data_IF_036728109146
#
_entry.id   IF_036728109146
#
_cell.length_a   1.000
_cell.length_b   1.000
_cell.length_c   1.000
_cell.angle_alpha   90.00
_cell.angle_beta   90.00
_cell.angle_gamma   90.00
#
_symmetry.space_group_name_H-M   'P 1'
#
loop_
_entity.id
_entity.type
_entity.pdbx_description
1 polymer ?
#
# COMPACT_ATOMS: atom_id res chain seq x y z
N UNK A 1 12.80 -2.26 -53.18
CA UNK A 1 11.82 -3.24 -51.96
C UNK A 1 12.84 -3.45 -51.34
N UNK A 2 13.13 -3.09 -50.13
CA UNK A 2 12.91 -4.16 -49.12
C UNK A 2 13.15 -3.32 -47.99
N UNK A 3 12.49 -3.04 -46.89
CA UNK A 3 12.18 -2.29 -45.50
C UNK A 3 13.31 -3.49 -44.86
N UNK A 4 13.99 -2.85 -43.69
CA UNK A 4 14.42 -3.65 -42.53
C UNK A 4 13.42 -3.30 -41.76
N UNK A 5 12.96 -4.74 -41.24
CA UNK A 5 11.80 -4.66 -39.90
C UNK A 5 12.54 -4.84 -39.09
N UNK A 6 12.92 -3.48 -38.30
CA UNK A 6 13.64 -3.60 -37.17
C UNK A 6 12.61 -3.89 -35.91
N UNK A 7 12.51 -5.32 -35.61
CA UNK A 7 11.79 -5.66 -34.63
C UNK A 7 12.24 -4.90 -33.61
N UNK A 8 11.11 -4.42 -32.63
CA UNK A 8 10.58 -4.41 -31.51
C UNK A 8 10.61 -5.02 -30.28
N UNK A 9 12.18 -5.29 -29.60
CA UNK A 9 11.81 -6.30 -28.63
C UNK A 9 11.91 -5.07 -27.56
N UNK A 10 10.49 -4.53 -27.08
CA UNK A 10 10.18 -4.18 -26.25
C UNK A 10 9.93 -5.66 -25.30
N UNK A 11 11.38 -6.23 -24.43
CA UNK A 11 11.04 -7.07 -23.50
C UNK A 11 9.97 -7.36 -22.41
N UNK A 12 8.89 -7.66 -22.45
CA UNK A 12 8.01 -7.60 -21.54
C UNK A 12 8.74 -7.91 -20.11
N UNK A 13 8.44 -6.50 -19.43
CA UNK A 13 9.00 -6.72 -17.80
C UNK A 13 8.37 -7.75 -17.46
N UNK A 14 9.26 -8.66 -16.76
CA UNK A 14 7.96 -9.77 -15.85
C UNK A 14 7.25 -9.71 -15.21
N UNK A 15 6.06 -9.86 -15.06
CA UNK A 15 4.49 -9.89 -14.27
C UNK A 15 5.54 -9.61 -12.53
N UNK A 16 5.46 -8.35 -12.03
CA UNK A 16 6.46 -8.74 -10.62
C UNK A 16 5.63 -9.28 -9.89
N UNK A 17 6.17 -10.57 -9.50
CA UNK A 17 5.68 -11.52 -8.84
C UNK A 17 5.46 -10.87 -7.13
N UNK A 18 4.05 -11.12 -6.86
CA UNK A 18 3.64 -10.77 -5.92
C UNK A 18 4.19 -12.08 -4.74
N UNK A 19 4.64 -11.38 -3.18
CA UNK A 19 4.62 -11.91 -2.57
C UNK A 19 3.52 -11.46 -1.20
N UNK A 20 2.85 -13.00 -1.04
CA UNK A 20 2.12 -13.58 -1.15
C UNK A 20 1.47 -13.65 -3.03
N UNK A 21 1.07 -14.47 -3.75
CA UNK A 21 0.30 -14.27 -5.12
C UNK A 21 -0.47 -14.02 -4.62
N UNK A 22 -2.31 -13.46 -5.69
CA UNK A 22 -3.06 -12.83 -5.58
C UNK A 22 -4.22 -13.97 -4.72
N UNK A 23 -3.99 -15.20 -5.62
CA UNK A 23 -4.61 -16.13 -5.92
C UNK A 23 -4.26 -17.11 -4.31
N UNK A 24 -2.93 -17.08 -4.02
CA UNK A 24 -2.54 -17.69 -2.38
C UNK A 24 -3.08 -16.57 -1.46
N UNK A 25 -3.32 -15.36 -1.38
CA UNK A 25 -4.35 -14.75 -0.74
C UNK A 25 -5.70 -15.39 0.09
N UNK A 26 -6.21 -15.48 -0.84
CA UNK A 26 -7.68 -15.92 -0.96
C UNK A 26 -7.69 -17.01 -0.22
N UNK A 27 -7.18 -18.27 -0.23
CA UNK A 27 -6.97 -19.42 0.11
C UNK A 27 -6.56 -19.05 2.13
N UNK A 28 -5.24 -18.46 2.18
CA UNK A 28 -4.69 -18.02 3.61
C UNK A 28 -6.26 -17.27 4.36
N UNK A 29 -6.82 -16.48 3.48
CA UNK A 29 -7.94 -15.99 4.18
C UNK A 29 -9.30 -16.72 4.59
N UNK A 30 -9.25 -17.75 3.77
CA UNK A 30 -10.72 -18.35 3.57
C UNK A 30 -10.17 -19.20 4.87
N UNK A 31 -9.14 -20.03 5.00
CA UNK A 31 -8.21 -20.89 6.11
C UNK A 31 -7.69 -20.47 7.50
N UNK A 32 -8.35 -18.59 7.56
CA UNK A 32 -8.16 -18.23 9.01
C UNK A 32 -9.01 -17.71 10.05
N UNK A 33 -9.43 -18.07 10.93
CA UNK A 33 -10.30 -17.06 12.09
C UNK A 33 -10.95 -16.08 11.24
N UNK A 34 -10.51 -15.22 10.68
CA UNK A 34 -10.89 -14.18 9.93
C UNK A 34 -12.23 -14.69 8.73
N UNK A 35 -12.69 -15.94 8.47
CA UNK A 35 -13.84 -16.45 7.74
C UNK A 35 -15.01 -16.40 8.94
N UNK A 36 -14.88 -16.24 10.10
CA UNK A 36 -16.12 -15.92 11.21
C UNK A 36 -16.22 -14.47 11.16
N UNK A 37 -15.41 -13.62 10.38
CA UNK A 37 -15.82 -12.06 10.61
C UNK A 37 -15.87 -11.78 8.89
N UNK A 38 -16.80 -11.29 8.27
CA UNK A 38 -17.18 -11.52 6.85
C UNK A 38 -16.30 -9.31 6.29
N UNK A 39 -16.93 -8.87 7.25
CA UNK A 39 -16.24 -7.27 7.19
C UNK A 39 -14.71 -7.46 7.15
N UNK A 40 -14.21 -8.02 7.86
CA UNK A 40 -12.61 -7.83 8.10
C UNK A 40 -12.04 -8.62 7.11
N UNK A 41 -12.97 -9.76 6.72
CA UNK A 41 -12.36 -10.59 5.38
C UNK A 41 -12.04 -9.74 4.54
N UNK A 42 -13.35 -8.67 3.83
CA UNK A 42 -13.15 -8.06 2.66
C UNK A 42 -12.70 -6.89 3.25
N UNK A 43 -11.95 -6.12 3.94
CA UNK A 43 -11.14 -5.54 4.17
C UNK A 43 -10.09 -5.74 4.16
N UNK A 44 -9.10 -6.82 4.30
CA UNK A 44 -7.78 -7.25 4.70
C UNK A 44 -7.75 -8.12 2.83
N UNK A 45 -8.56 -8.48 2.25
CA UNK A 45 -8.50 -8.74 0.77
C UNK A 45 -8.69 -7.57 0.11
N UNK A 46 -9.26 -6.30 0.27
CA UNK A 46 -9.35 -4.90 0.13
C UNK A 46 -8.37 -4.55 -0.50
N UNK A 47 -6.96 -4.60 1.03
CA UNK A 47 -5.74 -4.47 1.02
C UNK A 47 -4.90 -5.17 0.06
N UNK A 48 -4.79 -5.77 -0.03
CA UNK A 48 -4.38 -6.79 -0.79
C UNK A 48 -4.46 -6.90 -2.61
N UNK A 49 -5.97 -6.21 -2.96
CA UNK A 49 -5.91 -5.50 -4.49
C UNK A 49 -5.39 -4.71 -4.48
N UNK A 50 -5.39 -3.59 -3.28
CA UNK A 50 -4.99 -2.33 -3.93
C UNK A 50 -3.38 -2.43 -3.62
N UNK A 51 -2.80 -3.63 -3.25
CA UNK A 51 -1.63 -3.76 -3.06
C UNK A 51 -1.19 -4.37 -4.77
N UNK A 52 -1.49 -5.01 -5.66
CA UNK A 52 -1.76 -5.50 -6.68
C UNK A 52 -1.93 -4.72 -8.03
N UNK A 53 -2.51 -4.01 -7.30
CA UNK A 53 -2.55 -2.32 -8.45
C UNK A 53 -1.56 -1.54 -8.58
N UNK A 54 -1.15 -0.95 -7.26
CA UNK A 54 0.21 -0.71 -7.24
C UNK A 54 1.53 -1.48 -7.42
N UNK A 55 1.42 -2.64 -7.43
CA UNK A 55 2.83 -3.20 -8.13
C UNK A 55 2.49 -2.67 -9.83
N UNK A 56 1.00 -3.30 -10.35
CA UNK A 56 1.16 -2.57 -12.09
C UNK A 56 1.35 -1.20 -11.84
N UNK A 57 1.01 -0.28 -11.66
CA UNK A 57 1.24 1.15 -11.65
C UNK A 57 2.85 0.95 -11.55
N UNK A 58 3.57 0.50 -10.64
CA UNK A 58 5.02 0.58 -10.80
C UNK A 58 5.13 -0.91 -11.83
N UNK A 59 4.93 -1.58 -12.52
CA UNK A 59 5.68 -2.39 -13.78
C UNK A 59 5.34 -1.07 -14.85
N UNK A 60 4.25 -0.06 -14.88
CA UNK A 60 4.10 0.50 -15.33
C UNK A 60 5.29 1.70 -16.11
N UNK A 61 5.79 2.15 -14.64
CA UNK A 61 6.57 3.15 -14.65
C UNK A 61 7.96 2.39 -15.18
N UNK A 62 8.01 1.26 -14.82
CA UNK A 62 9.77 1.05 -14.98
C UNK A 62 9.63 0.58 -16.70
N UNK A 63 8.15 0.76 -16.99
CA UNK A 63 8.21 0.64 -18.57
C UNK A 63 8.57 1.73 -19.22
N UNK A 64 8.06 2.72 -18.86
CA UNK A 64 7.98 4.39 -19.17
C UNK A 64 9.25 4.99 -18.37
N UNK A 65 10.31 4.35 -18.15
CA UNK A 65 11.34 4.35 -17.44
C UNK A 65 12.54 3.86 -18.38
N UNK A 66 12.59 2.49 -19.08
CA UNK A 66 13.06 1.95 -20.27
C UNK A 66 13.04 2.24 -20.90
N UNK A 67 11.56 3.12 -21.89
CA UNK A 67 11.19 4.17 -22.95
C UNK A 67 11.88 5.02 -22.90
N UNK A 68 11.56 6.13 -21.74
CA UNK A 68 12.66 7.05 -21.96
C UNK A 68 13.83 6.90 -21.88
N UNK A 69 15.11 6.07 -21.15
CA UNK A 69 16.24 5.85 -21.28
C UNK A 69 16.42 5.43 -23.23
N UNK A 70 15.63 5.22 -23.60
CA UNK A 70 15.89 4.62 -24.70
C UNK A 70 15.36 6.04 -25.97
N UNK A 71 14.27 6.40 -25.43
CA UNK A 71 14.24 7.70 -26.73
C UNK A 71 15.02 8.93 -26.19
N UNK A 72 15.64 9.23 -25.44
CA UNK A 72 16.43 10.21 -25.20
C UNK A 72 18.44 9.65 -25.34
N UNK A 73 17.90 8.62 -25.99
CA UNK A 73 19.67 8.25 -26.96
C UNK A 73 20.17 9.57 -27.92
N UNK A 74 18.99 10.16 -28.38
CA UNK A 74 19.26 11.19 -29.50
C UNK A 74 19.65 12.49 -28.65
N UNK A 75 19.66 12.88 -27.55
CA UNK A 75 20.02 13.63 -27.07
C UNK A 75 21.41 13.57 -26.60
N UNK A 76 21.94 12.59 -26.30
CA UNK A 76 23.17 12.00 -26.08
C UNK A 76 24.13 11.75 -27.48
N UNK A 77 23.28 11.27 -28.15
CA UNK A 77 24.05 11.50 -29.74
C UNK A 77 24.36 12.65 -30.39
N UNK A 78 23.74 14.12 -30.37
CA UNK A 78 23.64 15.42 -30.39
C UNK A 78 24.59 16.21 -29.58
N UNK A 79 24.82 15.80 -28.13
CA UNK A 79 25.74 16.31 -27.19
C UNK A 79 27.34 15.51 -27.36
N UNK A 80 27.10 14.51 -27.83
CA UNK A 80 28.32 13.62 -27.79
C UNK A 80 28.94 14.49 -29.53
N UNK A 81 28.34 14.86 -30.26
CA UNK A 81 29.10 15.47 -31.27
C UNK A 81 29.15 16.87 -31.02
N UNK A 82 28.20 17.78 -30.16
CA UNK A 82 28.70 19.19 -29.90
C UNK A 82 30.12 19.18 -29.21
N UNK A 83 30.48 17.89 -28.32
CA UNK A 83 31.51 18.01 -26.82
C UNK A 83 32.87 17.69 -28.06
N UNK A 84 33.07 17.19 -29.56
CA UNK A 84 33.99 16.66 -30.44
C UNK A 84 34.89 17.53 -30.94
N UNK A 85 34.31 18.77 -30.62
CA UNK A 85 34.97 20.54 -31.17
C UNK A 85 34.78 20.61 -32.49
N UNK A 86 34.03 19.53 -33.47
CA UNK A 86 33.68 20.19 -34.77
C UNK A 86 31.90 21.11 -35.12
N UNK A 87 31.55 21.54 -33.60
CA UNK A 87 30.21 22.09 -34.18
C UNK A 87 30.83 23.49 -33.77
N UNK A 88 31.78 24.42 -33.73
CA UNK A 88 32.16 25.44 -34.55
C UNK A 88 32.20 25.33 -35.96
N UNK A 89 32.35 24.40 -36.70
CA UNK A 89 32.07 24.88 -37.91
C UNK A 89 30.90 24.20 -38.50
N UNK A 90 29.61 24.28 -38.00
CA UNK A 90 28.41 23.61 -38.54
C UNK A 90 27.99 23.53 -39.81
N UNK A 91 28.36 22.34 -40.39
CA UNK A 91 27.97 21.69 -41.68
C UNK A 91 27.02 21.52 -41.84
N UNK A 92 26.27 21.57 -42.93
CA UNK A 92 24.92 20.84 -43.41
C UNK A 92 24.26 19.86 -42.75
N UNK A 93 25.42 19.26 -42.99
CA UNK A 93 25.20 17.53 -42.37
C UNK A 93 24.89 17.96 -41.29
N UNK A 94 25.57 17.94 -39.89
CA UNK A 94 25.57 18.51 -39.09
C UNK A 94 24.06 19.33 -38.33
N UNK A 95 23.54 20.48 -39.17
CA UNK A 95 21.89 21.15 -39.46
C UNK A 95 20.98 20.00 -39.41
N UNK A 96 21.34 19.49 -40.93
CA UNK A 96 20.15 18.06 -41.16
C UNK A 96 20.28 17.08 -40.21
N UNK A 97 21.18 16.23 -39.60
CA UNK A 97 21.65 15.83 -38.62
C UNK A 97 20.28 16.26 -37.06
N UNK A 98 20.45 16.91 -36.75
CA UNK A 98 19.97 17.81 -35.73
C UNK A 98 18.44 17.99 -35.86
N UNK A 99 17.88 18.52 -36.98
CA UNK A 99 16.75 18.80 -37.54
C UNK A 99 16.01 16.98 -37.23
N UNK A 100 16.85 16.36 -38.23
CA UNK A 100 16.15 15.13 -38.21
C UNK A 100 15.69 14.35 -36.77
N UNK A 101 16.74 14.57 -35.92
CA UNK A 101 16.78 13.78 -34.51
C UNK A 101 15.16 14.67 -34.02
N UNK A 102 15.74 15.84 -34.04
CA UNK A 102 14.58 17.03 -33.06
C UNK A 102 13.42 16.55 -33.78
N UNK A 103 12.97 16.13 -34.99
CA UNK A 103 11.47 15.75 -35.50
C UNK A 103 11.50 14.42 -34.71
N UNK A 104 12.60 13.56 -34.97
CA UNK A 104 11.89 12.42 -34.38
C UNK A 104 11.47 12.16 -32.72
N UNK A 105 12.17 13.08 -32.11
CA UNK A 105 12.01 13.72 -30.49
C UNK A 105 10.37 13.75 -30.76
N UNK A 106 10.12 15.22 -31.46
CA UNK A 106 9.02 15.55 -31.35
C UNK A 106 7.90 14.79 -31.62
N UNK A 107 7.73 13.57 -32.35
CA UNK A 107 6.55 12.71 -32.82
C UNK A 107 6.58 11.63 -31.89
N UNK A 108 7.57 11.38 -30.21
CA UNK A 108 7.94 10.54 -29.34
C UNK A 108 6.24 10.90 -28.57
N UNK A 109 5.92 9.96 -27.93
CA UNK A 109 4.60 10.78 -26.75
C UNK A 109 5.36 10.05 -25.68
N UNK A 110 5.27 10.94 -24.69
CA UNK A 110 5.73 11.11 -23.55
C UNK A 110 5.14 10.07 -22.78
N UNK A 111 6.63 9.23 -21.82
CA UNK A 111 6.23 7.64 -21.65
C UNK A 111 4.91 7.91 -20.22
N UNK A 112 5.48 9.11 -19.74
CA UNK A 112 4.80 9.86 -18.54
C UNK A 112 3.72 10.28 -18.04
N UNK A 113 2.76 9.86 -20.01
CA UNK A 113 1.57 10.13 -19.43
C UNK A 113 0.62 9.07 -19.32
N UNK A 114 1.02 8.25 -18.99
CA UNK A 114 0.46 7.18 -18.54
C UNK A 114 1.53 5.94 -17.81
N UNK A 115 1.61 5.91 -16.46
CA UNK A 115 0.45 6.45 -15.53
C UNK A 115 0.34 7.82 -15.00
N UNK A 116 -0.57 8.62 -15.28
CA UNK A 116 -1.29 9.79 -15.07
C UNK A 116 -1.45 10.64 -13.76
N UNK A 117 -1.99 11.91 -13.41
CA UNK A 117 -2.07 12.42 -12.53
C UNK A 117 -3.47 11.87 -11.50
N UNK A 118 -4.43 11.04 -12.45
CA UNK A 118 -5.49 10.31 -11.90
C UNK A 118 -5.17 9.04 -11.44
N UNK A 119 -4.52 8.38 -11.84
CA UNK A 119 -3.84 6.77 -11.95
C UNK A 119 -3.64 7.40 -9.94
N UNK A 120 -2.54 7.87 -9.98
CA UNK A 120 -1.95 8.18 -8.77
C UNK A 120 -2.83 8.67 -7.58
N UNK A 121 -3.79 9.48 -8.38
CA UNK A 121 -4.97 9.78 -7.41
C UNK A 121 -5.86 9.02 -7.03
N UNK A 122 -6.16 8.18 -8.04
CA UNK A 122 -7.14 6.65 -7.27
C UNK A 122 -6.37 5.77 -6.91
N UNK A 123 -4.90 5.56 -6.72
CA UNK A 123 -4.39 4.28 -5.90
C UNK A 123 -3.91 5.12 -4.62
N UNK A 124 -3.93 6.51 -4.46
CA UNK A 124 -3.53 7.22 -3.19
C UNK A 124 -5.37 7.07 -2.27
N UNK A 125 -6.14 7.35 -3.13
CA UNK A 125 -7.73 7.40 -2.60
C UNK A 125 -7.89 6.36 -1.84
N UNK A 126 -7.73 5.26 -2.52
CA UNK A 126 -8.44 3.76 -2.25
C UNK A 126 -7.33 3.18 -1.24
N UNK A 127 -6.01 3.62 -0.76
CA UNK A 127 -5.09 3.41 0.26
C UNK A 127 -5.73 4.51 1.57
N UNK A 128 -6.17 5.79 1.48
CA UNK A 128 -6.47 6.76 2.19
C UNK A 128 -7.86 5.66 3.19
N UNK A 129 -8.55 5.08 2.30
CA UNK A 129 -9.51 4.09 2.08
C UNK A 129 -9.43 3.46 3.28
N UNK A 130 -9.04 2.35 2.78
CA UNK A 130 -8.56 1.42 3.70
C UNK A 130 -7.63 1.27 4.99
N UNK A 131 -6.84 2.41 4.72
CA UNK A 131 -5.94 2.96 6.38
C UNK A 131 -7.41 3.26 7.36
N UNK A 132 -8.19 4.46 6.80
CA UNK A 132 -8.87 4.55 7.21
C UNK A 132 -9.87 3.58 8.10
N UNK A 133 -10.61 2.49 7.33
CA UNK A 133 -10.72 1.36 7.99
C UNK A 133 -10.36 0.86 8.57
N UNK A 134 -8.95 0.58 8.21
CA UNK A 134 -7.81 -0.36 9.55
C UNK A 134 -7.97 0.24 10.30
N UNK A 135 -7.70 1.48 10.67
CA UNK A 135 -7.34 2.71 11.60
C UNK A 135 -8.47 2.69 12.76
N UNK A 136 -9.77 2.25 11.93
CA UNK A 136 -11.23 2.53 12.79
C UNK A 136 -11.66 1.41 13.49
N UNK A 137 -11.30 0.36 12.28
CA UNK A 137 -11.67 -0.99 13.35
C UNK A 137 -10.93 -1.43 14.59
N UNK A 138 -9.51 -0.74 14.13
CA UNK A 138 -8.35 -0.93 15.18
C UNK A 138 -8.54 -0.57 16.70
N UNK A 139 -9.01 0.46 16.17
CA UNK A 139 -9.71 1.55 17.34
C UNK A 139 -10.63 1.17 18.06
N UNK A 140 -11.65 0.39 17.42
CA UNK A 140 -13.09 -0.39 18.27
C UNK A 140 -12.93 -1.40 18.37
N UNK A 141 -11.62 -2.09 18.39
CA UNK A 141 -11.14 -3.37 19.04
C UNK A 141 -10.54 -2.94 20.07
N UNK A 142 -9.74 -1.93 20.68
CA UNK A 142 -8.48 -1.28 21.26
C UNK A 142 -9.64 -1.20 22.61
N UNK A 143 -11.04 -0.20 22.25
CA UNK A 143 -11.96 0.27 22.96
C UNK A 143 -12.46 -0.98 23.70
N UNK A 144 -12.98 -2.37 22.91
CA UNK A 144 -13.25 -3.35 23.58
C UNK A 144 -12.74 -3.89 24.43
N UNK A 145 -11.26 -4.19 24.20
CA UNK A 145 -10.52 -4.72 25.26
C UNK A 145 -10.25 -3.85 26.55
N UNK A 146 -10.52 -3.04 26.32
CA UNK A 146 -10.02 -1.68 27.66
C UNK A 146 -11.50 -2.26 28.21
N UNK A 147 -13.03 -2.39 27.49
CA UNK A 147 -14.29 -2.52 28.14
C UNK A 147 -13.96 -3.79 29.16
N UNK A 148 -13.48 -4.95 28.37
CA UNK A 148 -13.35 -5.87 28.76
C UNK A 148 -12.25 -6.46 30.09
N UNK A 149 -11.91 -5.42 30.06
CA UNK A 149 -10.56 -5.15 31.58
C UNK A 149 -11.63 -4.93 32.22
N UNK A 150 -11.79 -3.55 32.37
CA UNK A 150 -12.91 -3.00 33.30
C UNK A 150 -14.18 -4.19 33.78
N UNK A 151 -14.60 -4.87 33.15
CA UNK A 151 -15.63 -5.82 33.78
C UNK A 151 -14.63 -7.06 34.36
N UNK A 152 -14.17 -7.40 33.66
CA UNK A 152 -13.25 -8.22 34.70
C UNK A 152 -12.78 -7.67 36.07
N UNK A 153 -12.33 -7.05 36.02
CA UNK A 153 -11.98 -6.06 37.22
C UNK A 153 -12.75 -5.81 38.29
N UNK A 154 -13.87 -5.43 37.70
CA UNK A 154 -15.12 -5.13 38.33
C UNK A 154 -15.65 -6.43 39.11
N UNK A 155 -15.82 -7.35 38.12
CA UNK A 155 -16.67 -8.89 38.71
C UNK A 155 -15.25 -9.41 39.28
N UNK A 156 -13.85 -9.57 39.77
CA UNK A 156 -12.82 -10.10 40.68
C UNK A 156 -13.41 -9.37 41.78
N UNK A 157 -13.79 -7.80 42.21
CA UNK A 157 -13.99 -7.31 43.86
C UNK A 157 -15.20 -7.24 44.13
N UNK A 158 -16.38 -7.80 43.37
CA UNK A 158 -17.90 -8.75 43.22
C UNK A 158 -17.37 -9.66 43.81
N UNK A 159 -16.67 -10.27 43.37
CA UNK A 159 -17.11 -12.20 43.94
C UNK A 159 -15.78 -12.04 44.96
N UNK A 160 -15.08 -11.38 45.51
CA UNK A 160 -14.64 -11.31 46.85
C UNK A 160 -15.50 -10.83 47.79
N UNK A 161 -15.79 -9.80 47.72
CA UNK A 161 -16.77 -9.10 48.21
C UNK A 161 -17.96 -10.49 48.71
N UNK A 162 -18.49 -10.68 47.78
CA UNK A 162 -19.75 -11.23 48.06
C UNK A 162 -19.24 -12.53 48.99
N UNK A 163 -18.22 -13.65 48.22
CA UNK A 163 -17.56 -14.55 48.70
C UNK A 163 -17.42 -14.01 50.70
N UNK A 164 -16.93 -12.90 50.96
CA UNK A 164 -16.62 -12.37 52.04
C UNK A 164 -18.00 -11.92 52.83
N UNK A 165 -18.82 -11.86 52.25
CA UNK A 165 -20.19 -11.68 52.88
C UNK A 165 -21.12 -13.07 53.50
N UNK A 166 -20.99 -13.54 52.51
CA UNK A 166 -21.52 -15.23 52.77
C UNK A 166 -20.74 -16.09 53.95
N UNK A 167 -19.94 -15.56 54.10
CA UNK A 167 -18.73 -16.38 55.19
C UNK A 167 -19.24 -15.87 56.48
N UNK A 168 -19.08 -14.46 56.61
CA UNK A 168 -19.56 -13.78 57.70
C UNK A 168 -21.09 -14.21 57.91
N UNK A 169 -22.02 -14.26 56.92
CA UNK A 169 -23.30 -14.80 57.21
C UNK A 169 -23.68 -16.11 57.57
N UNK A 170 -22.66 -16.90 57.43
CA UNK A 170 -22.58 -18.70 57.90
C UNK A 170 -21.80 -18.76 59.33
N UNK A 171 -20.70 -17.69 59.72
CA UNK A 171 -20.47 -17.87 61.23
C UNK A 171 -21.36 -17.22 62.11
N UNK A 172 -22.07 -16.05 61.79
CA UNK A 172 -23.02 -15.82 62.09
C UNK A 172 -24.43 -16.76 62.23
N UNK A 173 -25.03 -16.94 61.47
CA UNK A 173 -25.58 -18.32 61.64
C UNK A 173 -25.30 -19.35 62.76
N UNK A 174 -24.14 -20.26 62.38
CA UNK A 174 -23.13 -21.24 63.02
C UNK A 174 -23.64 -20.58 64.50
N UNK A 175 -22.93 -19.49 64.66
CA UNK A 175 -22.71 -18.63 66.25
C UNK A 175 -24.57 -18.56 67.11
N UNK A 176 -25.84 -18.39 66.35
CA UNK A 176 -26.43 -18.20 66.30
C UNK A 176 -27.67 -19.71 66.86
N UNK A 177 -26.84 -20.62 66.32
CA UNK A 177 -27.20 -22.10 65.63
C UNK A 177 -27.08 -23.07 67.58
N UNK A 178 -27.05 -22.20 68.39
CA UNK A 178 -27.37 -22.95 69.92
C UNK A 178 -28.78 -23.07 70.66
N UNK A 179 -29.72 -22.33 69.59
CA UNK A 179 -31.10 -22.12 69.96
C UNK A 179 -32.21 -22.70 68.80
N UNK A 180 -31.90 -23.43 67.92
CA UNK A 180 -32.59 -23.66 66.65
C UNK A 180 -33.04 -25.12 66.31
N UNK A 181 -32.79 -26.03 67.09
CA UNK A 181 -33.27 -27.62 66.70
C UNK A 181 -34.67 -27.61 66.41
N UNK A 182 -35.43 -26.94 65.13
CA UNK A 182 -36.52 -27.28 64.86
C UNK A 182 -37.30 -26.36 63.69
N UNK A 183 -36.95 -26.93 62.43
CA UNK A 183 -37.76 -26.39 60.98
C UNK A 183 -36.99 -27.22 59.97
N UNK A 184 -37.79 -27.85 59.43
CA UNK A 184 -37.67 -29.01 58.15
C UNK A 184 -36.86 -28.51 56.92
N UNK A 185 -36.25 -29.20 56.46
CA UNK A 185 -36.03 -29.13 54.36
C UNK A 185 -36.45 -28.45 53.98
N UNK A 186 -36.71 -26.85 54.17
CA UNK A 186 -37.01 -26.33 52.42
C UNK A 186 -36.40 -26.76 51.54
N UNK A 187 -36.63 -27.77 50.36
CA UNK A 187 -35.81 -27.81 49.52
C UNK A 187 -35.89 -26.55 48.46
N UNK A 188 -35.22 -25.13 48.31
CA UNK A 188 -34.92 -24.55 47.44
C UNK A 188 -34.63 -24.88 46.04
N UNK A 189 -35.61 -25.20 45.26
CA UNK A 189 -35.95 -25.40 43.97
C UNK A 189 -35.88 -24.72 42.95
N UNK A 190 -34.50 -23.82 42.88
CA UNK A 190 -33.92 -22.83 42.50
C UNK A 190 -34.00 -23.37 40.62
N UNK A 191 -34.74 -22.55 39.77
CA UNK A 191 -34.48 -23.33 38.70
C UNK A 191 -33.53 -22.95 37.48
N UNK A 192 -32.85 -24.05 37.69
CA UNK A 192 -31.24 -24.01 37.26
C UNK A 192 -31.41 -24.05 35.77
N UNK A 193 -31.64 -24.85 35.17
CA UNK A 193 -32.20 -25.09 33.99
C UNK A 193 -32.08 -24.28 33.14
N UNK A 194 -32.75 -23.44 33.27
CA UNK A 194 -32.80 -21.77 32.06
C UNK A 194 -31.54 -21.01 32.41
N UNK A 195 -30.80 -21.17 33.45
CA UNK A 195 -29.84 -20.42 33.67
C UNK A 195 -28.40 -20.82 32.74
N UNK A 196 -28.36 -22.68 32.96
CA UNK A 196 -27.65 -23.27 32.30
C UNK A 196 -27.48 -22.66 30.71
N UNK A 197 -28.64 -23.16 29.94
CA UNK A 197 -28.37 -22.63 28.15
C UNK A 197 -28.06 -21.03 28.26
N UNK A 198 -28.80 -20.32 29.35
CA UNK A 198 -27.83 -18.48 29.20
C UNK A 198 -26.52 -18.94 29.19
N UNK A 199 -26.02 -19.34 30.67
CA UNK A 199 -24.61 -19.76 30.69
C UNK A 199 -23.71 -20.38 29.59
N UNK A 200 -24.12 -21.07 28.37
CA UNK A 200 -23.97 -21.35 27.24
C UNK A 200 -23.51 -20.53 26.15
N UNK A 201 -24.61 -19.83 26.01
CA UNK A 201 -24.51 -18.64 25.23
C UNK A 201 -23.74 -17.66 25.79
N UNK A 202 -23.84 -17.38 27.22
CA UNK A 202 -22.75 -16.15 27.21
C UNK A 202 -21.10 -16.59 27.50
N UNK A 203 -20.99 -17.91 27.60
CA UNK A 203 -19.80 -18.47 27.85
C UNK A 203 -19.35 -18.12 26.36
N UNK A 204 -20.05 -18.80 25.02
CA UNK A 204 -19.67 -18.86 23.85
C UNK A 204 -19.44 -17.61 23.60
N UNK A 205 -19.95 -16.01 23.92
CA UNK A 205 -19.95 -15.01 23.66
C UNK A 205 -18.73 -14.22 24.93
N UNK A 206 -18.27 -14.89 25.89
CA UNK A 206 -16.81 -14.82 26.33
C UNK A 206 -15.68 -15.55 26.00
N UNK A 207 -15.76 -16.56 25.29
CA UNK A 207 -14.60 -17.53 24.56
C UNK A 207 -14.07 -16.66 23.17
N UNK A 208 -15.08 -15.74 22.40
CA UNK A 208 -15.23 -14.97 21.39
C UNK A 208 -14.66 -13.03 21.84
N UNK A 209 -14.68 -13.25 23.21
CA UNK A 209 -14.53 -11.95 23.71
C UNK A 209 -13.04 -12.57 24.32
N UNK A 210 -12.38 -13.22 24.18
CA UNK A 210 -10.47 -13.56 25.02
C UNK A 210 -10.26 -12.39 23.86
N UNK A 211 -9.36 -11.57 25.63
CA UNK A 211 -8.83 -10.86 24.68
C UNK A 211 -7.43 -10.89 24.30
N UNK A 212 -7.16 -12.52 24.15
CA UNK A 212 -5.99 -12.84 23.36
C UNK A 212 -6.74 -12.84 21.70
N UNK A 213 -7.93 -13.05 21.66
CA UNK A 213 -8.15 -12.76 20.08
C UNK A 213 -7.72 -11.39 19.25
N UNK A 214 -9.16 -10.88 20.08
CA UNK A 214 -8.92 -9.24 20.65
C UNK A 214 -7.86 -8.93 19.90
N UNK A 215 -6.91 -8.80 20.58
CA UNK A 215 -5.44 -8.39 20.89
C UNK A 215 -4.68 -9.30 19.65
N UNK A 216 -4.54 -10.29 19.05
CA UNK A 216 -4.08 -10.65 18.05
C UNK A 216 -4.56 -9.96 16.48
N UNK A 217 -6.06 -9.63 16.44
CA UNK A 217 -6.67 -8.97 15.61
C UNK A 217 -6.13 -7.46 15.67
N UNK A 218 -6.08 -6.88 16.99
CA UNK A 218 -5.21 -5.21 16.79
C UNK A 218 -4.24 -5.24 16.31
N UNK A 219 -3.19 -5.96 16.25
CA UNK A 219 -1.77 -6.77 15.73
C UNK A 219 -2.05 -6.83 14.42
N UNK A 220 -2.71 -7.47 13.43
CA UNK A 220 -3.02 -7.67 12.28
C UNK A 220 -3.69 -6.33 11.56
N UNK A 221 -4.70 -5.28 12.30
CA UNK A 221 -5.14 -4.21 12.16
C UNK A 221 -3.84 -3.41 11.92
N UNK A 222 -2.99 -3.63 12.98
CA UNK A 222 -1.79 -2.16 13.22
C UNK A 222 -0.78 -2.69 11.87
N UNK A 223 -0.54 -3.84 11.66
CA UNK A 223 0.73 -3.86 11.01
C UNK A 223 -0.03 -4.01 8.76
N UNK A 224 -1.38 -4.15 8.79
CA UNK A 224 -2.07 -3.36 7.11
C UNK A 224 -2.03 -1.96 7.38
N UNK A 225 -2.40 -1.88 8.25
CA UNK A 225 -2.27 0.27 8.47
C UNK A 225 -1.24 0.47 8.41
N UNK A 226 -0.19 0.12 8.98
CA UNK A 226 1.29 0.43 8.70
C UNK A 226 1.86 0.06 7.51
N UNK A 227 1.50 -0.75 6.99
CA UNK A 227 2.00 -1.17 5.33
C UNK A 227 1.05 -0.06 4.22
N UNK A 228 -0.51 -0.12 4.05
CA UNK A 228 -0.78 1.16 3.69
C UNK A 228 -0.75 2.48 3.59
N UNK A 229 -0.43 2.76 4.97
CA UNK A 229 0.59 4.21 5.11
C UNK A 229 1.60 4.43 4.26
N UNK A 230 2.53 3.88 4.22
CA UNK A 230 3.86 3.84 3.85
C UNK A 230 3.49 3.20 2.09
N UNK A 231 3.09 2.60 1.72
CA UNK A 231 2.56 2.70 0.47
C UNK A 231 2.26 3.74 -0.31
N UNK A 232 0.79 4.28 0.91
CA UNK A 232 0.45 5.70 0.12
C UNK A 232 1.72 6.73 0.24
N UNK A 233 2.07 6.72 0.94
CA UNK A 233 3.44 7.62 1.26
C UNK A 233 4.29 7.59 -0.24
N UNK A 234 4.83 6.64 -0.33
CA UNK A 234 5.94 5.94 -1.72
C UNK A 234 4.82 6.42 -3.22
N UNK A 235 3.64 6.56 -3.13
CA UNK A 235 2.81 6.78 -3.93
C UNK A 235 2.94 8.54 -4.32
N UNK A 236 2.79 8.97 -3.25
CA UNK A 236 2.37 10.83 -3.41
C UNK A 236 4.10 11.24 -3.72
N UNK A 237 4.97 10.50 -3.60
CA UNK A 237 6.52 10.44 -3.63
C UNK A 237 6.90 10.25 -5.27
N UNK A 238 6.55 9.07 -5.81
CA UNK A 238 6.33 8.65 -7.05
C UNK A 238 5.62 9.53 -7.83
N UNK A 239 4.52 9.90 -7.30
CA UNK A 239 3.38 10.88 -8.34
C UNK A 239 3.95 12.55 -8.38
N UNK A 240 4.98 12.95 -7.66
CA UNK A 240 5.91 14.06 -7.33
C UNK A 240 6.56 13.87 -8.87
N UNK A 241 7.88 13.04 -8.86
CA UNK A 241 8.92 12.81 -9.53
C UNK A 241 8.35 12.34 -10.92
N UNK A 242 6.96 11.57 -10.89
CA UNK A 242 6.02 11.79 -12.49
C UNK A 242 5.93 12.92 -13.39
N UNK A 243 5.41 13.77 -12.44
CA UNK A 243 4.56 14.96 -12.93
C UNK A 243 5.93 15.98 -13.32
N UNK A 244 6.74 16.05 -12.09
CA UNK A 244 7.98 16.49 -12.67
C UNK A 244 8.78 16.30 -13.90
N UNK A 245 8.93 14.82 -14.11
CA UNK A 245 9.59 14.36 -15.50
C UNK A 245 8.60 14.51 -16.68
N UNK A 246 7.39 14.31 -16.57
CA UNK A 246 6.30 14.67 -17.37
C UNK A 246 6.48 15.85 -17.64
N UNK A 247 6.48 16.87 -17.17
CA UNK A 247 6.65 18.23 -17.30
C UNK A 247 7.83 18.93 -18.33
N UNK A 248 9.14 18.40 -17.87
CA UNK A 248 10.02 18.15 -18.45
C UNK A 248 10.43 17.96 -19.71
N UNK A 249 9.75 16.71 -20.04
CA UNK A 249 9.50 16.06 -21.22
C UNK A 249 8.56 17.22 -22.25
N UNK A 250 7.58 17.78 -21.47
CA UNK A 250 6.75 18.27 -22.74
C UNK A 250 7.15 19.73 -22.55
N UNK A 251 7.55 20.31 -22.16
CA UNK A 251 8.51 21.70 -22.18
C UNK A 251 9.64 21.68 -23.09
N UNK A 252 10.69 20.03 -23.17
CA UNK A 252 11.82 20.12 -24.07
C UNK A 252 10.36 20.00 -25.33
N UNK A 253 9.87 19.36 -25.57
CA UNK A 253 9.01 19.13 -27.00
C UNK A 253 8.56 20.30 -27.43
N UNK A 254 8.46 21.39 -26.16
CA UNK A 254 7.48 22.62 -26.86
C UNK A 254 8.84 23.62 -27.44
N UNK A 255 9.97 23.65 -26.79
CA UNK A 255 11.23 24.37 -27.24
C UNK A 255 11.60 23.79 -28.72
N UNK A 256 11.74 22.44 -28.91
CA UNK A 256 11.87 21.33 -30.05
C UNK A 256 10.58 22.47 -30.91
N UNK A 257 9.62 22.10 -30.66
CA UNK A 257 8.44 22.51 -31.88
C UNK A 257 8.70 23.90 -32.51
N UNK A 258 9.22 24.54 -31.25
CA UNK A 258 9.76 26.04 -31.30
C UNK A 258 10.67 26.70 -32.62
N UNK A 259 11.58 25.12 -32.23
CA UNK A 259 13.04 25.24 -32.93
C UNK A 259 12.45 24.97 -34.98
N UNK A 260 11.42 23.85 -34.72
CA UNK A 260 11.16 23.51 -36.17
C UNK A 260 10.10 24.18 -36.74
N UNK A 261 9.59 25.27 -36.06
CA UNK A 261 8.44 26.26 -36.65
C UNK A 261 9.20 27.55 -37.82
N UNK A 262 10.23 27.45 -37.25
CA UNK A 262 11.28 28.27 -37.36
C UNK A 262 12.17 28.40 -38.26
N UNK A 263 12.16 27.91 -39.66
CA UNK A 263 13.10 27.51 -40.87
C UNK A 263 13.84 27.90 -41.33
N UNK A 264 14.14 29.35 -41.00
CA UNK A 264 14.43 30.28 -41.51
C UNK A 264 15.88 31.26 -40.87
N UNK A 265 15.94 31.10 -39.61
CA UNK A 265 16.62 32.14 -38.78
C UNK A 265 17.84 30.34 -38.22
N UNK A 266 18.92 30.90 -38.71
CA UNK A 266 20.18 30.01 -37.80
C UNK A 266 20.68 30.06 -36.15
N UNK A 267 20.06 31.04 -35.98
CA UNK A 267 20.12 31.16 -34.09
C UNK A 267 19.01 30.38 -33.39
N UNK A 268 18.19 29.96 -33.79
CA UNK A 268 17.36 28.76 -32.85
C UNK A 268 18.54 27.30 -32.41
N UNK A 269 18.78 26.83 -33.33
CA UNK A 269 19.02 25.62 -33.53
C UNK A 269 20.28 25.06 -32.48
N UNK A 270 20.98 26.11 -32.23
CA UNK A 270 22.43 25.88 -31.31
C UNK A 270 21.72 26.35 -30.06
N UNK A 271 20.77 27.19 -29.92
CA UNK A 271 20.36 27.67 -28.43
C UNK A 271 19.69 26.61 -28.20
N UNK A 272 18.55 26.04 -29.02
CA UNK A 272 17.80 25.01 -28.55
C UNK A 272 18.44 23.75 -27.70
N UNK A 273 19.77 23.60 -28.49
CA UNK A 273 20.72 21.71 -28.27
C UNK A 273 20.95 22.75 -26.91
N UNK A 274 21.74 23.71 -26.46
CA UNK A 274 22.36 24.36 -25.20
C UNK A 274 21.14 24.40 -24.10
N UNK A 275 19.76 24.46 -24.49
CA UNK A 275 19.06 24.72 -23.35
C UNK A 275 18.75 23.09 -23.11
N UNK A 276 18.69 22.20 -23.90
CA UNK A 276 18.09 20.71 -24.11
C UNK A 276 19.71 20.24 -23.18
N UNK A 277 20.59 20.44 -23.22
CA UNK A 277 22.45 20.43 -22.97
C UNK A 277 21.49 20.25 -21.45
N UNK A 278 21.34 21.36 -20.77
CA UNK A 278 21.24 22.34 -19.98
C UNK A 278 20.15 21.23 -18.58
N UNK A 279 19.40 20.83 -19.29
CA UNK A 279 18.41 20.09 -18.75
C UNK A 279 18.49 18.49 -18.35
N UNK A 280 19.51 17.63 -19.72
CA UNK A 280 19.63 16.66 -19.49
C UNK A 280 19.96 15.93 -18.01
N UNK A 281 21.18 16.43 -17.69
CA UNK A 281 21.96 15.80 -16.47
C UNK A 281 21.11 15.92 -15.26
N UNK A 282 20.20 16.78 -15.22
CA UNK A 282 18.95 17.09 -13.90
C UNK A 282 18.34 15.90 -14.45
N UNK A 283 17.61 15.97 -15.60
CA UNK A 283 16.25 15.34 -16.30
C UNK A 283 16.56 13.30 -15.63
N UNK A 284 18.05 13.03 -16.35
CA UNK A 284 18.86 12.03 -15.47
C UNK A 284 18.79 11.53 -14.27
N UNK A 285 18.87 12.22 -13.56
CA UNK A 285 19.17 12.01 -11.92
C UNK A 285 17.54 11.90 -11.55
N UNK A 286 16.81 13.09 -11.83
CA UNK A 286 15.42 12.51 -11.60
C UNK A 286 14.96 11.30 -12.20
N UNK A 287 15.00 10.50 -13.62
CA UNK A 287 14.49 9.27 -13.58
C UNK A 287 15.42 8.45 -13.08
N UNK A 288 16.53 8.71 -12.39
CA UNK A 288 16.88 7.39 -11.99
C UNK A 288 16.68 7.46 -10.54
N UNK A 289 16.49 8.60 -9.98
CA UNK A 289 15.50 8.85 -8.65
C UNK A 289 14.19 8.32 -8.06
N UNK A 290 13.19 8.26 -9.90
CA UNK A 290 12.17 7.59 -9.77
C UNK A 290 12.23 6.10 -10.15
N UNK A 291 13.54 5.73 -10.84
CA UNK A 291 13.56 4.11 -10.84
C UNK A 291 13.52 4.07 -8.99
N UNK A 292 14.78 4.04 -8.50
CA UNK A 292 15.16 3.76 -7.39
C UNK A 292 14.14 3.52 -6.43
N UNK A 293 13.06 4.62 -6.46
CA UNK A 293 11.89 5.15 -5.56
C UNK A 293 10.94 3.53 -6.38
N UNK A 294 10.58 3.49 -7.93
CA UNK A 294 9.76 2.20 -8.02
C UNK A 294 10.36 1.37 -7.87
N UNK A 295 11.57 0.75 -7.64
CA UNK A 295 11.85 -0.30 -7.04
C UNK A 295 11.94 -0.63 -6.04
N UNK A 296 12.14 0.17 -4.70
CA UNK A 296 11.95 0.00 -2.98
C UNK A 296 10.27 0.09 -3.39
N UNK A 297 9.37 0.86 -3.95
CA UNK A 297 8.15 0.56 -3.49
C UNK A 297 7.45 -0.89 -4.03
N UNK A 298 8.25 -1.22 -4.67
CA UNK A 298 7.87 -2.97 -4.96
C UNK A 298 8.38 -3.59 -4.09
N UNK A 299 9.45 -3.64 -3.74
CA UNK A 299 9.95 -4.21 -1.89
C UNK A 299 9.09 -3.92 -1.07
N UNK A 300 8.87 -2.75 -1.15
CA UNK A 300 8.03 -2.71 0.47
C UNK A 300 6.34 -3.22 0.28
N UNK A 301 6.06 -3.17 -1.21
CA UNK A 301 4.98 -4.13 -1.28
C UNK A 301 4.65 -5.37 -1.09
N UNK A 302 5.87 -6.44 -1.52
CA UNK A 302 6.34 -7.89 -1.42
C UNK A 302 6.26 -7.85 -0.02
N UNK A 303 6.71 -7.12 0.96
CA UNK A 303 6.89 -6.96 2.98
C UNK A 303 6.01 -6.62 3.63
N UNK A 304 5.16 -5.72 2.77
CA UNK A 304 4.35 -5.39 3.15
C UNK A 304 2.92 -6.52 3.36
N UNK A 305 2.61 -7.12 2.29
CA UNK A 305 2.25 -8.16 1.93
C UNK A 305 2.33 -9.35 2.53
N UNK A 306 3.84 -10.00 2.59
CA UNK A 306 4.28 -11.07 3.28
C UNK A 306 4.03 -10.89 4.75
N UNK A 307 4.19 -9.78 5.24
CA UNK A 307 3.76 -9.30 7.04
C UNK A 307 2.64 -8.96 7.26
N UNK A 308 1.00 -8.68 6.37
CA UNK A 308 0.37 -9.30 6.72
C UNK A 308 0.16 -10.97 6.36
N UNK A 309 0.31 -11.63 5.86
CA UNK A 309 0.11 -13.01 5.59
C UNK A 309 0.41 -13.51 6.76
N UNK A 310 1.92 -13.24 7.43
CA UNK A 310 2.60 -13.53 8.39
C UNK A 310 1.40 -13.57 10.04
N UNK A 311 1.02 -12.33 10.22
CA UNK A 311 0.18 -12.36 11.42
C UNK A 311 -1.16 -13.08 10.97
N UNK A 312 -1.36 -13.03 9.90
CA UNK A 312 -2.66 -13.76 9.58
C UNK A 312 -2.21 -15.05 9.46
N UNK A 313 -1.46 -15.85 9.29
CA UNK A 313 -1.36 -17.09 9.80
C UNK A 313 -1.23 -17.96 10.97
N UNK A 314 -0.50 -16.66 11.78
CA UNK A 314 -0.24 -17.11 13.26
C UNK A 314 -1.44 -17.76 14.02
N UNK A 315 -2.45 -18.24 13.36
CA UNK A 315 -3.86 -17.92 13.87
C UNK A 315 -4.18 -19.22 14.85
N UNK A 316 -3.08 -20.47 14.42
CA UNK A 316 -3.22 -21.79 14.64
C UNK A 316 -2.66 -21.94 16.16
N UNK A 317 -2.20 -20.80 16.89
CA UNK A 317 -1.75 -21.35 18.48
C UNK A 317 -2.60 -20.90 19.71
#
# INVERSE_FOLDING_TARGET
MQQPSSSFCCGHISDVLLEPGQEAVATVLDATILSENPNLKSLIHNYFDISAEASKICSHLLTSIKQIQYNYKFIQSVLDLVLTGDAFNATEEWKVFVISELNSFNLLKNPFSNPNRNDFKLIHDRYSLVLHHLKTKRKKIAKKIKLIKYFKKGSEICLTTACGVLVVATFALAAHTICGLLMGPAILSLPMKNFLKKKKKILTNIRFLQSGFLRKLGVQLDVAAKGAYILNRDFDTMSRLVARLHDEIEHSKDIVKFCLERKEDRFPLQEVVKELRKSDIGFRKQVEELEEHVYLCLVTINRARSLVIEEMAMVKS
#
